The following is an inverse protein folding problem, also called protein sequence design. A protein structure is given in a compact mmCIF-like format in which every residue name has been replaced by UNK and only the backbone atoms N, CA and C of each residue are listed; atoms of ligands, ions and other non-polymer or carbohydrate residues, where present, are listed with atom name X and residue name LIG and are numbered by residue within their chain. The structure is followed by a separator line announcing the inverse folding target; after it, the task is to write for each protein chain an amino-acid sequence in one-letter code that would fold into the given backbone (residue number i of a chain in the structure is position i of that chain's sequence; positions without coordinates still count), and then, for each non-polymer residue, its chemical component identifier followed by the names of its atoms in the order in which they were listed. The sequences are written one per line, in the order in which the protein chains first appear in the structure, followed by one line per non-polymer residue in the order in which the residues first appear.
data_IF_847306402038
#
_entry.id   IF_847306402038
#
_cell.length_a   1.000
_cell.length_b   1.000
_cell.length_c   1.000
_cell.angle_alpha   90.00
_cell.angle_beta   90.00
_cell.angle_gamma   90.00
#
_symmetry.space_group_name_H-M   'P 1'
#
loop_
_entity.id
_entity.type
_entity.pdbx_description
1 polymer ?
#
# COMPACT_ATOMS: atom_id res chain seq x y z
N UNK A 1 11.89 -3.33 8.08
CA UNK A 1 11.46 -4.76 7.63
C UNK A 1 12.55 -5.71 7.60
N UNK A 2 12.34 -6.37 6.28
CA UNK A 2 13.64 -7.19 5.59
C UNK A 2 14.71 -6.14 4.67
N UNK A 3 14.53 -5.11 4.44
CA UNK A 3 15.47 -3.92 4.05
C UNK A 3 16.00 -3.21 4.99
N UNK A 4 17.52 -2.90 4.77
CA UNK A 4 17.75 -1.91 5.74
C UNK A 4 18.58 -0.75 4.21
N UNK A 5 19.01 0.20 4.85
CA UNK A 5 19.78 1.73 3.92
C UNK A 5 21.29 2.12 5.17
N UNK A 6 21.98 1.69 4.00
CA UNK A 6 23.34 1.71 4.42
C UNK A 6 24.37 3.14 3.42
N UNK A 7 24.44 4.14 3.72
CA UNK A 7 24.72 5.22 3.04
C UNK A 7 23.74 5.27 1.48
N UNK A 8 23.37 5.22 1.83
CA UNK A 8 21.81 5.32 0.63
C UNK A 8 21.57 4.63 -0.57
N UNK A 9 22.24 3.54 -0.07
CA UNK A 9 22.03 2.01 -0.71
C UNK A 9 21.27 1.00 0.45
N UNK A 10 19.96 0.86 -1.06
CA UNK A 10 19.05 -0.08 -0.01
C UNK A 10 19.56 -1.49 -0.56
N UNK A 11 19.63 -2.86 0.74
CA UNK A 11 20.08 -3.92 0.46
C UNK A 11 19.32 -4.73 1.49
N UNK A 12 18.37 -5.51 0.66
CA UNK A 12 17.47 -6.21 0.75
C UNK A 12 18.38 -7.69 1.34
N UNK A 13 17.34 -7.94 2.84
CA UNK A 13 17.92 -8.87 2.99
C UNK A 13 17.55 -10.90 2.76
N UNK A 14 18.23 -11.21 2.29
CA UNK A 14 18.60 -12.20 1.47
C UNK A 14 17.52 -13.37 2.63
N UNK A 15 16.98 -14.46 1.98
CA UNK A 15 16.28 -15.92 2.06
C UNK A 15 15.32 -15.37 3.55
N UNK A 16 14.67 -14.15 3.14
CA UNK A 16 13.95 -13.67 4.75
C UNK A 16 12.64 -12.83 4.21
N UNK A 17 11.70 -12.80 4.71
CA UNK A 17 10.83 -12.23 4.06
C UNK A 17 9.57 -11.56 5.72
N UNK A 18 9.68 -10.12 5.84
CA UNK A 18 9.22 -9.24 6.95
C UNK A 18 7.79 -9.01 6.75
N UNK A 19 6.96 -9.27 7.63
CA UNK A 19 5.81 -8.38 7.75
C UNK A 19 5.96 -6.79 7.36
N UNK A 20 5.03 -6.58 5.75
CA UNK A 20 5.18 -4.73 5.51
C UNK A 20 5.19 -3.87 6.98
N UNK A 21 5.72 -2.94 6.50
CA UNK A 21 5.11 -1.39 7.47
C UNK A 21 3.60 -1.53 7.89
N UNK A 22 2.46 -1.96 7.28
CA UNK A 22 1.33 -1.13 7.74
C UNK A 22 0.76 -2.75 7.88
N UNK A 23 1.67 -3.73 8.05
CA UNK A 23 1.23 -4.59 8.51
C UNK A 23 0.16 -4.95 9.87
N UNK A 24 -0.76 -5.63 9.87
CA UNK A 24 -1.29 -5.96 11.27
C UNK A 24 -1.23 -7.86 11.55
N UNK A 25 -0.92 -7.03 12.99
CA UNK A 25 -0.83 -8.84 13.54
C UNK A 25 -2.04 -8.70 14.66
N UNK A 26 -2.00 -10.18 14.96
CA UNK A 26 -2.68 -10.04 16.65
C UNK A 26 -2.21 -10.74 17.75
N UNK A 27 -2.26 -10.10 18.84
CA UNK A 27 -1.97 -10.55 19.99
C UNK A 27 -2.42 -12.46 20.38
N UNK A 28 -2.05 -12.96 21.00
CA UNK A 28 -2.87 -14.02 22.15
C UNK A 28 -4.34 -13.59 22.50
N UNK A 29 -4.62 -12.32 22.28
CA UNK A 29 -6.12 -12.07 22.85
C UNK A 29 -6.48 -11.45 21.70
N UNK A 30 -6.44 -11.38 20.56
CA UNK A 30 -6.45 -10.75 19.35
C UNK A 30 -6.89 -9.27 19.06
N UNK A 31 -5.67 -8.73 20.17
CA UNK A 31 -5.93 -7.17 19.98
C UNK A 31 -4.89 -7.24 18.79
N UNK A 32 -5.28 -6.56 17.77
CA UNK A 32 -4.32 -5.78 16.68
C UNK A 32 -3.40 -5.13 16.94
N UNK A 33 -1.82 -5.38 16.02
CA UNK A 33 -0.51 -4.15 16.65
C UNK A 33 0.16 -4.71 15.26
N UNK A 34 0.81 -3.42 14.84
CA UNK A 34 1.19 -2.89 14.11
C UNK A 34 2.89 -3.78 13.30
N UNK A 35 2.69 -5.30 13.40
CA UNK A 35 3.74 -6.34 13.11
C UNK A 35 5.20 -5.90 12.66
N UNK A 36 4.41 -4.83 11.10
CA UNK A 36 5.29 -4.48 10.46
C UNK A 36 6.41 -3.62 10.80
N UNK A 37 5.77 -2.63 11.00
CA UNK A 37 6.55 -1.42 11.82
C UNK A 37 7.44 -2.35 13.19
N UNK A 38 6.66 -3.19 14.07
CA UNK A 38 7.69 -3.70 15.28
C UNK A 38 9.12 -4.20 14.92
N UNK A 39 8.38 -4.91 13.81
CA UNK A 39 9.85 -5.85 13.17
C UNK A 39 10.96 -4.69 12.33
N UNK A 40 10.73 -3.64 11.98
CA UNK A 40 11.06 -2.54 11.70
C UNK A 40 12.10 -1.90 12.65
N UNK A 41 11.64 -1.69 14.03
CA UNK A 41 12.32 -1.05 15.19
C UNK A 41 13.06 -1.83 15.55
N UNK A 42 12.74 -3.34 15.93
CA UNK A 42 13.17 -4.45 16.53
C UNK A 42 14.66 -4.53 15.75
N UNK A 43 14.89 -4.41 14.47
CA UNK A 43 16.30 -4.53 13.54
C UNK A 43 16.87 -3.28 13.84
N UNK A 44 16.25 -2.25 13.76
CA UNK A 44 16.71 -0.61 14.34
C UNK A 44 17.78 -1.02 15.79
N UNK A 45 17.10 -1.46 15.96
CA UNK A 45 17.71 -1.47 17.86
C UNK A 45 18.86 -2.33 18.05
N UNK A 46 18.35 -3.51 17.09
CA UNK A 46 19.39 -4.52 17.13
C UNK A 46 20.87 -4.56 16.47
N UNK A 47 20.66 -3.11 15.32
CA UNK A 47 21.83 -3.33 14.26
C UNK A 47 22.79 -1.66 15.56
N UNK A 48 21.61 -0.77 16.00
CA UNK A 48 21.87 0.45 16.84
C UNK A 48 23.07 1.18 16.13
N UNK A 49 24.52 1.38 17.23
CA UNK A 49 25.44 1.61 16.41
C UNK A 49 26.70 1.42 15.83
N UNK A 50 26.20 0.20 15.50
CA UNK A 50 27.19 -0.83 15.09
C UNK A 50 27.57 -0.99 13.46
N UNK A 51 28.56 -1.30 13.10
CA UNK A 51 28.96 -1.11 11.81
C UNK A 51 28.27 -2.51 10.80
N UNK A 52 27.33 -2.09 9.89
CA UNK A 52 26.90 -3.42 9.44
C UNK A 52 27.98 -3.61 8.25
N UNK A 53 28.13 -5.58 8.03
CA UNK A 53 28.99 -5.76 6.82
C UNK A 53 27.54 -6.31 6.15
N UNK A 54 27.48 -5.86 4.77
CA UNK A 54 26.73 -7.14 4.02
C UNK A 54 27.49 -7.68 2.74
N UNK A 55 27.00 -9.17 2.66
CA UNK A 55 27.76 -9.54 1.63
C UNK A 55 26.82 -10.03 0.40
N UNK A 56 26.98 -9.36 -0.45
CA UNK A 56 25.94 -9.38 -1.34
C UNK A 56 25.85 -11.08 -2.25
N UNK A 57 24.84 -11.52 -2.46
CA UNK A 57 24.42 -12.42 -2.62
C UNK A 57 23.60 -12.71 -4.17
N UNK A 58 22.96 -11.53 -4.47
CA UNK A 58 22.34 -11.03 -5.54
C UNK A 58 21.52 -9.92 -6.14
N UNK A 59 21.29 -9.08 -7.24
CA UNK A 59 20.69 -8.12 -7.26
C UNK A 59 19.19 -8.47 -7.92
N UNK A 60 18.11 -8.16 -7.23
CA UNK A 60 16.72 -8.29 -7.63
C UNK A 60 16.37 -7.99 -8.79
N UNK A 61 15.33 -7.60 -8.78
CA UNK A 61 14.64 -7.70 -10.55
C UNK A 61 14.79 -5.73 -10.52
N UNK A 62 14.75 -5.09 -9.20
CA UNK A 62 13.98 -3.92 -9.47
C UNK A 62 15.76 -3.06 -8.87
N UNK A 63 17.15 -3.68 -8.82
CA UNK A 63 18.53 -3.69 -9.49
C UNK A 63 18.66 -3.21 -7.27
N UNK A 64 17.82 -4.48 -6.56
CA UNK A 64 18.49 -3.76 -5.36
C UNK A 64 19.28 -5.01 -4.91
N UNK A 65 20.28 -4.65 -4.47
CA UNK A 65 21.14 -5.44 -3.53
C UNK A 65 20.48 -6.36 -2.65
N UNK A 66 20.86 -7.82 -2.63
CA UNK A 66 20.18 -8.96 -1.91
C UNK A 66 21.43 -9.30 -1.47
N UNK A 67 21.10 -9.27 -0.20
CA UNK A 67 22.53 -9.83 0.77
C UNK A 67 22.24 -10.56 2.00
N UNK A 68 23.29 -11.06 2.81
CA UNK A 68 23.46 -11.40 3.86
C UNK A 68 24.19 -10.76 4.73
N UNK A 69 23.57 -9.85 5.68
CA UNK A 69 24.07 -8.65 6.45
C UNK A 69 24.11 -9.07 7.91
N UNK A 70 25.43 -8.25 8.59
CA UNK A 70 25.66 -9.02 9.23
C UNK A 70 26.41 -7.52 10.10
N UNK A 71 26.05 -7.43 11.75
CA UNK A 71 26.14 -6.35 12.62
C UNK A 71 26.71 -7.37 13.95
N UNK A 72 28.13 -6.90 14.79
CA UNK A 72 28.79 -7.21 15.57
C UNK A 72 28.93 -8.66 15.55
N UNK A 73 28.72 -9.39 14.16
CA UNK A 73 29.23 -10.07 13.97
C UNK A 73 28.28 -11.44 14.31
N UNK A 74 26.98 -11.07 13.91
CA UNK A 74 25.99 -11.36 14.39
C UNK A 74 25.39 -11.46 12.72
N UNK A 75 24.96 -12.32 12.07
CA UNK A 75 23.92 -12.47 11.24
C UNK A 75 22.46 -12.17 11.59
N UNK A 76 21.96 -10.82 10.81
CA UNK A 76 20.71 -10.21 11.36
C UNK A 76 19.67 -10.88 10.53
N UNK A 77 20.04 -11.21 9.46
CA UNK A 77 18.40 -12.19 8.41
C UNK A 77 18.40 -13.39 9.51
N UNK A 78 19.33 -14.25 10.10
CA UNK A 78 18.79 -15.37 10.96
C UNK A 78 18.64 -14.46 11.72
N UNK A 79 18.69 -13.74 12.69
CA UNK A 79 18.34 -12.70 14.12
C UNK A 79 16.75 -12.54 13.73
N UNK A 80 16.73 -11.58 12.77
CA UNK A 80 15.11 -11.51 12.57
C UNK A 80 14.02 -12.17 12.45
N UNK A 81 14.82 -13.78 11.92
CA UNK A 81 13.80 -15.04 11.60
C UNK A 81 13.86 -15.71 13.11
N UNK A 82 14.41 -15.77 14.19
CA UNK A 82 15.02 -16.59 15.02
C UNK A 82 13.93 -16.00 16.27
N UNK A 83 14.18 -14.35 16.33
CA UNK A 83 13.52 -13.39 17.37
C UNK A 83 11.71 -13.35 16.70
N UNK A 84 11.22 -14.38 15.45
CA UNK A 84 10.33 -13.83 14.79
C UNK A 84 9.93 -12.50 14.17
N UNK A 85 10.70 -11.67 14.08
CA UNK A 85 10.78 -10.98 13.48
C UNK A 85 10.18 -10.45 11.80
N UNK A 86 10.79 -12.16 10.90
CA UNK A 86 10.53 -12.21 9.63
C UNK A 86 10.24 -13.74 9.53
N UNK A 87 9.93 -14.11 8.37
CA UNK A 87 9.87 -15.53 8.37
C UNK A 87 10.95 -16.19 7.15
N UNK A 88 11.08 -17.64 6.98
CA UNK A 88 12.16 -18.19 6.12
C UNK A 88 11.37 -17.89 4.58
N UNK A 89 11.73 -17.07 4.12
CA UNK A 89 11.55 -17.24 2.27
C UNK A 89 12.08 -18.68 1.74
N UNK A 90 11.19 -19.84 1.46
CA UNK A 90 12.18 -20.95 1.10
C UNK A 90 12.14 -21.09 -0.02
N UNK A 91 11.47 -20.00 -1.28
CA UNK A 91 11.38 -20.21 -2.48
C UNK A 91 12.93 -19.58 -2.42
N UNK A 92 13.68 -18.86 -1.91
CA UNK A 92 14.84 -18.15 -2.20
C UNK A 92 16.09 -18.81 -0.96
N UNK A 93 15.72 -19.26 -0.02
CA UNK A 93 17.06 -20.00 0.54
C UNK A 93 16.29 -20.92 2.14
N UNK A 94 16.72 -22.00 2.29
CA UNK A 94 16.78 -22.80 3.29
C UNK A 94 17.48 -22.13 4.21
N UNK A 95 18.06 -21.83 4.59
CA UNK A 95 19.35 -21.16 5.54
C UNK A 95 18.82 -20.56 7.45
N UNK A 96 17.25 -20.26 6.81
CA UNK A 96 16.72 -19.68 8.01
C UNK A 96 15.71 -20.57 8.81
N UNK A 97 15.18 -21.51 7.65
CA UNK A 97 14.02 -22.77 8.09
C UNK A 97 14.23 -23.04 9.93
N UNK A 98 15.54 -23.88 10.37
CA UNK A 98 15.83 -23.98 11.89
C UNK A 98 15.58 -22.95 12.74
N UNK A 99 15.73 -21.45 12.22
CA UNK A 99 15.65 -20.47 12.94
C UNK A 99 13.77 -20.14 13.19
N UNK A 100 13.47 -20.19 12.30
CA UNK A 100 11.53 -20.19 11.68
C UNK A 100 10.97 -20.94 12.82
N UNK A 101 11.47 -22.10 12.61
CA UNK A 101 10.81 -23.36 14.11
C UNK A 101 11.22 -22.66 15.12
N UNK A 102 12.55 -22.57 15.57
CA UNK A 102 12.98 -21.56 16.89
C UNK A 102 12.04 -20.48 17.31
N UNK A 103 11.42 -19.66 16.47
CA UNK A 103 11.14 -18.82 16.89
C UNK A 103 8.96 -18.94 16.73
N UNK A 104 8.73 -19.96 16.05
CA UNK A 104 7.62 -21.03 15.96
C UNK A 104 6.73 -21.14 17.40
N UNK A 105 8.31 -22.63 17.64
CA UNK A 105 8.12 -23.20 18.81
C UNK A 105 7.99 -22.23 20.16
N UNK A 106 8.83 -20.98 20.22
CA UNK A 106 9.53 -20.29 21.66
C UNK A 106 8.24 -19.00 21.41
N UNK A 107 6.87 -19.14 20.46
CA UNK A 107 6.35 -18.28 20.29
C UNK A 107 6.32 -16.76 20.18
N UNK A 108 7.35 -16.55 19.49
CA UNK A 108 8.58 -15.47 19.70
C UNK A 108 8.15 -14.27 18.14
N UNK A 109 7.43 -12.90 18.66
CA UNK A 109 7.87 -11.72 17.84
C UNK A 109 6.01 -12.34 16.87
N UNK A 110 6.07 -12.02 15.72
CA UNK A 110 4.86 -12.49 14.68
C UNK A 110 4.31 -14.10 15.49
N UNK A 111 4.90 -14.53 15.86
CA UNK A 111 4.37 -16.10 16.13
C UNK A 111 4.13 -16.57 17.65
N UNK A 112 3.80 -15.05 18.55
CA UNK A 112 2.92 -15.34 19.47
C UNK A 112 1.22 -15.35 19.36
N UNK A 113 0.82 -15.10 17.88
CA UNK A 113 -0.26 -14.67 17.70
C UNK A 113 -0.33 -14.88 16.43
N UNK A 114 -1.76 -14.44 16.07
CA UNK A 114 -1.90 -15.20 14.68
C UNK A 114 -1.80 -13.87 13.12
N UNK A 115 -1.33 -14.18 12.12
CA UNK A 115 -0.79 -13.20 11.19
C UNK A 115 -1.08 -14.01 10.16
N UNK A 116 -0.93 -13.03 9.17
CA UNK A 116 -1.35 -13.32 7.47
C UNK A 116 0.47 -13.58 7.60
N UNK A 117 0.50 -14.74 6.17
CA UNK A 117 2.09 -14.64 5.95
C UNK A 117 2.62 -12.74 5.01
N UNK A 118 3.60 -12.67 4.80
CA UNK A 118 3.62 -11.58 4.45
C UNK A 118 3.56 -10.97 2.80
N UNK A 119 3.58 -12.83 2.01
CA UNK A 119 3.44 -12.64 0.52
C UNK A 119 1.98 -12.90 0.60
N UNK A 120 1.32 -13.52 1.49
CA UNK A 120 -0.01 -13.41 1.32
C UNK A 120 -0.85 -12.11 1.75
N UNK A 121 -0.41 -11.41 2.90
CA UNK A 121 -0.99 -10.08 3.07
C UNK A 121 -0.63 -9.08 1.45
N UNK A 122 0.58 -8.89 1.08
CA UNK A 122 0.86 -8.44 0.25
C UNK A 122 -0.22 -8.73 -1.59
N UNK A 123 -0.28 -10.55 -1.48
CA UNK A 123 -1.05 -10.73 -2.46
C UNK A 123 -2.90 -10.29 -2.42
N UNK A 124 -3.22 -10.21 -1.32
CA UNK A 124 -4.23 -9.80 -0.71
C UNK A 124 -4.70 -8.02 -1.13
N UNK A 125 -3.66 -7.36 -0.73
CA UNK A 125 -3.82 -6.14 -0.81
C UNK A 125 -3.49 -5.76 -2.12
N UNK A 126 -2.80 -6.22 -3.30
CA UNK A 126 -3.31 -6.28 -4.57
C UNK A 126 -4.45 -6.67 -5.03
N UNK A 127 -4.84 -7.74 -4.93
CA UNK A 127 -6.35 -8.09 -5.20
C UNK A 127 -7.38 -6.66 -4.53
N UNK A 128 -7.46 -6.28 -3.49
CA UNK A 128 -8.32 -5.38 -3.20
C UNK A 128 -8.16 -3.67 -3.79
N UNK A 129 -6.50 -3.63 -4.14
CA UNK A 129 -6.83 -2.56 -5.33
C UNK A 129 -6.91 -2.65 -6.60
N UNK A 130 -6.76 -3.87 -7.04
CA UNK A 130 -7.47 -4.03 -8.62
C UNK A 130 -9.19 -4.01 -8.15
N UNK A 131 -10.09 -4.04 -7.49
CA UNK A 131 -11.06 -4.45 -6.97
C UNK A 131 -11.69 -3.11 -6.02
N UNK A 132 -11.12 -2.24 -5.83
CA UNK A 132 -11.22 -0.91 -5.61
C UNK A 132 -11.81 -0.15 -6.65
N UNK A 133 -13.62 0.21 -6.16
CA UNK A 133 -13.80 1.07 -7.91
C UNK A 133 -13.04 1.56 -8.20
N UNK A 134 -12.81 1.94 -9.35
CA UNK A 134 -12.14 2.74 -10.61
C UNK A 134 -12.21 4.46 -10.07
N UNK A 135 -11.69 5.38 -9.86
CA UNK A 135 -11.61 6.75 -9.95
C UNK A 135 -12.89 7.27 -10.70
N UNK A 136 -13.89 6.55 -11.49
CA UNK A 136 -14.86 6.61 -11.58
C UNK A 136 -16.18 7.58 -10.65
N UNK A 137 -16.13 6.54 -9.70
CA UNK A 137 -16.84 7.27 -8.65
C UNK A 137 -16.49 8.67 -8.24
N UNK A 138 -15.38 9.55 -8.25
CA UNK A 138 -14.38 10.81 -7.52
C UNK A 138 -14.93 11.09 -8.98
N UNK A 139 -14.76 10.87 -9.89
CA UNK A 139 -15.03 11.49 -11.44
C UNK A 139 -16.40 12.06 -11.51
N UNK A 140 -17.51 10.86 -10.66
CA UNK A 140 -19.09 11.29 -11.05
C UNK A 140 -19.03 12.73 -10.01
N UNK A 141 -18.52 12.69 -9.07
CA UNK A 141 -18.61 13.55 -8.63
C UNK A 141 -17.67 14.99 -8.81
N UNK A 142 -16.56 15.13 -9.61
CA UNK A 142 -16.05 15.80 -10.21
C UNK A 142 -16.12 16.31 -11.51
N UNK A 143 -17.27 15.85 -12.30
CA UNK A 143 -17.96 16.16 -13.83
C UNK A 143 -19.04 16.79 -13.47
N UNK A 144 -19.09 17.85 -13.86
CA UNK A 144 -18.88 18.33 -15.25
C UNK A 144 -17.95 19.98 -14.95
N UNK A 145 -16.99 19.91 -16.19
CA UNK A 145 -16.61 20.63 -16.26
C UNK A 145 -17.17 21.71 -17.04
N UNK A 146 -18.40 22.15 -16.54
CA UNK A 146 -19.07 23.08 -17.99
C UNK A 146 -18.99 24.14 -18.14
N UNK A 147 -18.44 24.62 -19.41
CA UNK A 147 -18.16 26.30 -19.55
C UNK A 147 -19.36 27.03 -20.16
N UNK A 148 -19.28 28.44 -20.37
CA UNK A 148 -19.88 28.56 -20.93
C UNK A 148 -19.70 28.86 -22.76
N UNK A 149 -19.08 27.85 -23.00
CA UNK A 149 -18.99 27.83 -24.47
C UNK A 149 -18.81 26.44 -24.67
N UNK A 150 -19.40 25.61 -25.45
CA UNK A 150 -20.76 25.57 -26.47
C UNK A 150 -21.97 25.04 -26.07
N UNK A 151 -22.88 25.49 -26.77
CA UNK A 151 -24.15 24.89 -26.71
C UNK A 151 -25.15 25.83 -26.15
N UNK A 152 -25.93 26.61 -26.50
CA UNK A 152 -26.96 27.19 -26.36
C UNK A 152 -27.91 27.34 -27.04
N UNK A 153 -28.38 26.32 -27.54
CA UNK A 153 -30.04 25.33 -27.29
C UNK A 153 -30.23 24.49 -27.02
N UNK A 154 -31.46 23.98 -26.54
CA UNK A 154 -31.59 23.36 -25.83
C UNK A 154 -31.38 21.52 -26.38
N UNK A 155 -31.98 21.79 -27.72
CA UNK A 155 -30.92 20.67 -29.00
C UNK A 155 -29.71 20.09 -29.14
N UNK A 156 -28.77 21.22 -27.97
CA UNK A 156 -27.22 20.52 -28.13
C UNK A 156 -26.82 20.26 -26.68
N UNK A 157 -27.81 20.38 -25.71
CA UNK A 157 -27.47 20.07 -24.04
C UNK A 157 -27.86 18.59 -24.09
N UNK A 158 -27.46 17.84 -23.20
CA UNK A 158 -27.64 16.18 -22.97
C UNK A 158 -28.20 15.93 -21.64
N UNK A 159 -28.35 16.84 -21.19
CA UNK A 159 -29.09 16.61 -19.68
C UNK A 159 -29.83 18.04 -19.31
N UNK A 160 -30.51 17.58 -18.35
CA UNK A 160 -31.17 18.25 -16.84
C UNK A 160 -30.18 19.32 -16.21
N UNK A 161 -29.28 18.36 -15.79
CA UNK A 161 -28.44 18.66 -15.42
C UNK A 161 -27.51 20.05 -15.40
N UNK A 162 -27.04 19.73 -16.68
CA UNK A 162 -26.25 20.64 -17.61
C UNK A 162 -27.12 21.99 -18.36
N UNK A 163 -28.48 21.73 -18.14
CA UNK A 163 -29.03 22.83 -18.44
C UNK A 163 -29.64 23.59 -17.31
N UNK A 164 -29.67 23.15 -16.00
CA UNK A 164 -29.87 23.74 -15.01
C UNK A 164 -28.85 24.65 -14.36
N UNK A 165 -27.14 24.08 -14.54
CA UNK A 165 -26.16 24.88 -14.70
C UNK A 165 -25.38 25.51 -15.35
N UNK A 166 -25.54 25.40 -16.85
CA UNK A 166 -26.17 26.84 -17.41
C UNK A 166 -27.10 27.95 -17.45
N UNK A 167 -27.84 27.87 -17.04
CA UNK A 167 -29.17 28.74 -16.47
C UNK A 167 -28.59 29.27 -15.48
N UNK A 168 -28.08 29.02 -14.41
CA UNK A 168 -26.96 29.57 -13.28
C UNK A 168 -25.60 30.06 -13.13
N UNK A 169 -25.03 29.92 -13.96
CA UNK A 169 -23.74 29.95 -14.02
C UNK A 169 -23.25 30.96 -15.37
N UNK A 170 -23.81 30.71 -16.42
CA UNK A 170 -23.96 31.48 -17.44
C UNK A 170 -24.35 33.02 -18.01
N UNK A 171 -23.91 33.74 -18.85
CA UNK A 171 -24.62 35.10 -18.89
C UNK A 171 -25.99 34.76 -20.29
N UNK A 172 -26.13 33.85 -20.88
CA UNK A 172 -27.11 33.35 -21.97
C UNK A 172 -27.91 32.97 -21.43
N UNK A 173 -27.59 31.95 -19.77
CA UNK A 173 -28.78 30.83 -19.37
C UNK A 173 -30.00 31.22 -19.24
N UNK A 174 -30.54 31.87 -19.47
CA UNK A 174 -31.94 32.53 -19.13
C UNK A 174 -32.37 32.33 -20.76
N UNK A 175 -32.19 31.91 -21.79
CA UNK A 175 -32.66 31.68 -22.90
C UNK A 175 -32.98 29.86 -22.77
N UNK A 176 -32.95 29.22 -22.28
CA UNK A 176 -32.80 28.05 -22.24
C UNK A 176 -34.40 27.82 -21.46
N UNK A 177 -34.84 28.62 -20.69
CA UNK A 177 -35.89 29.14 -20.26
C UNK A 177 -36.75 30.13 -20.28
N UNK A 178 -37.51 29.16 -21.21
CA UNK A 178 -38.52 30.20 -22.44
C UNK A 178 -39.60 31.14 -21.66
N UNK A 179 -39.88 30.22 -20.75
CA UNK A 179 -41.48 31.04 -19.68
C UNK A 179 -41.13 31.18 -18.36
N UNK A 180 -39.68 31.33 -18.15
CA UNK A 180 -38.81 32.02 -17.00
C UNK A 180 -39.72 31.96 -15.62
N UNK A 181 -39.77 29.85 -15.64
CA UNK A 181 -40.23 29.57 -14.36
C UNK A 181 -39.16 29.31 -13.67
N UNK A 182 -37.58 28.98 -14.14
CA UNK A 182 -36.81 28.35 -13.22
C UNK A 182 -36.22 26.82 -13.91
N UNK A 183 -36.81 26.00 -14.64
CA UNK A 183 -37.12 25.24 -15.53
C UNK A 183 -36.33 25.40 -16.99
N UNK A 184 -35.01 25.17 -17.01
CA UNK A 184 -34.89 25.09 -18.87
C UNK A 184 -34.53 24.31 -19.07
N UNK A 185 -34.99 23.83 -20.59
CA UNK A 185 -35.32 23.12 -21.21
C UNK A 185 -36.17 21.88 -21.03
N UNK A 186 -37.33 22.40 -20.74
CA UNK A 186 -38.15 21.27 -20.07
C UNK A 186 -38.41 19.93 -21.12
N UNK A 187 -38.26 20.04 -22.15
CA UNK A 187 -37.85 18.61 -22.73
C UNK A 187 -37.20 17.24 -22.29
N UNK A 188 -36.27 17.88 -21.43
CA UNK A 188 -35.33 16.89 -21.10
C UNK A 188 -35.11 17.23 -19.73
N UNK A 189 -35.74 18.03 -18.62
CA UNK A 189 -35.61 18.28 -17.43
C UNK A 189 -36.69 17.86 -16.24
#
# INVERSE_FOLDING_TARGET
GDTIEIHGARIRLNGIDAPESGQLCQDPRGTAWRCGQQASLALSDRIGRQVVSCQETDIDRYGRSVADCFAGGENLNRWMVREGWAVAYRQYSTAYVAAEEHARTGQRGIWEGRFDMPWDWRAARRSRQKAAPPMQRLQQLAGQNWSCNPRRTCSQIGSCAEARWYLQNCPWGGRLDRDNDGIPCESIC
#
